data_IF_505289454175
#
_entry.id   IF_505289454175
#
_cell.length_a   1.000
_cell.length_b   1.000
_cell.length_c   1.000
_cell.angle_alpha   90.00
_cell.angle_beta   90.00
_cell.angle_gamma   90.00
#
_symmetry.space_group_name_H-M   'P 1'
#
loop_
_entity.id
_entity.type
_entity.pdbx_description
1 polymer ?
#
# COMPACT_ATOMS: atom_id res chain seq x y z
N UNK A 1 -12.13 0.90 -5.32
CA UNK A 1 -10.83 1.22 -4.89
C UNK A 1 -11.01 2.41 -4.06
N UNK A 2 -11.22 3.61 -4.12
CA UNK A 2 -11.53 4.46 -3.20
C UNK A 2 -12.22 4.50 -2.12
N UNK A 3 -12.94 3.41 -1.76
CA UNK A 3 -13.69 2.61 -0.47
C UNK A 3 -12.33 2.22 0.26
N UNK A 4 -11.08 1.94 0.40
CA UNK A 4 -10.53 0.73 1.16
C UNK A 4 -9.84 1.51 1.77
N UNK A 5 -9.42 3.57 0.88
CA UNK A 5 -8.85 4.00 2.03
C UNK A 5 -8.84 4.72 3.22
N UNK A 6 -9.02 4.71 4.53
CA UNK A 6 -9.32 5.11 5.59
C UNK A 6 -8.21 6.85 5.74
N UNK A 7 -8.62 7.88 6.22
CA UNK A 7 -8.55 8.86 6.79
C UNK A 7 -7.53 8.82 7.67
N UNK A 8 -6.34 8.58 7.77
CA UNK A 8 -5.47 8.50 9.07
C UNK A 8 -4.85 9.73 9.44
N UNK A 9 -5.25 10.64 10.00
CA UNK A 9 -5.39 11.78 11.04
C UNK A 9 -4.21 12.46 10.08
N UNK A 10 -3.81 13.79 10.34
CA UNK A 10 -3.48 15.09 9.61
C UNK A 10 -2.29 15.34 10.35
N UNK A 11 -1.44 14.16 11.36
CA UNK A 11 -0.13 14.51 12.22
C UNK A 11 0.88 13.48 11.18
N UNK A 12 0.03 12.35 10.26
CA UNK A 12 1.48 12.02 9.26
C UNK A 12 1.94 12.33 7.84
N UNK A 13 3.20 12.34 7.57
CA UNK A 13 3.50 12.73 6.32
C UNK A 13 2.71 12.01 5.09
N UNK A 14 2.92 12.34 4.03
CA UNK A 14 1.81 11.45 3.03
C UNK A 14 1.84 10.31 2.72
N UNK A 15 3.48 10.35 2.74
CA UNK A 15 3.77 8.43 2.44
C UNK A 15 3.28 7.93 3.43
N UNK A 16 3.25 8.36 5.29
CA UNK A 16 3.61 7.67 5.95
C UNK A 16 1.74 7.22 5.91
N UNK A 17 1.11 8.05 5.72
CA UNK A 17 -0.49 8.08 5.37
C UNK A 17 -0.87 7.03 4.51
N UNK A 18 -0.04 7.17 3.10
CA UNK A 18 -0.40 5.61 2.45
C UNK A 18 0.08 4.77 2.51
N UNK A 19 1.49 4.31 2.61
CA UNK A 19 2.07 3.10 3.69
C UNK A 19 0.96 2.39 4.53
N UNK A 20 0.42 3.02 5.68
CA UNK A 20 -0.35 2.22 6.38
C UNK A 20 -1.68 2.28 6.03
N UNK A 21 -1.85 2.99 5.27
CA UNK A 21 -3.00 2.50 4.17
C UNK A 21 -3.51 1.70 3.85
N UNK A 22 -2.21 1.20 2.84
CA UNK A 22 -2.09 0.02 2.12
C UNK A 22 -1.94 -0.95 2.92
N UNK A 23 -0.82 -1.13 3.72
CA UNK A 23 -0.60 -2.20 4.83
C UNK A 23 -1.86 -2.73 5.62
N UNK A 24 -2.64 -1.59 5.83
CA UNK A 24 -3.88 -2.30 7.04
C UNK A 24 -4.80 -2.73 6.25
N UNK A 25 -4.98 -2.54 5.00
CA UNK A 25 -5.96 -3.33 3.54
C UNK A 25 -5.37 -4.57 3.48
N UNK A 26 -4.05 -4.73 3.20
CA UNK A 26 -3.68 -5.78 2.54
C UNK A 26 -3.37 -7.35 3.98
N UNK A 27 -3.55 -6.28 5.17
CA UNK A 27 -3.35 -7.85 6.73
C UNK A 27 -4.89 -7.61 7.32
N UNK A 28 -5.78 -7.26 6.41
CA UNK A 28 -7.34 -6.90 6.89
C UNK A 28 -8.37 -7.86 5.55
N UNK A 29 -6.88 -8.35 4.80
CA UNK A 29 -7.63 -8.74 3.83
C UNK A 29 -8.47 -8.66 2.15
N UNK A 30 -8.60 -6.98 2.65
CA UNK A 30 -9.00 -6.31 1.47
C UNK A 30 -8.44 -6.25 0.25
N UNK A 31 -7.02 -6.15 0.49
CA UNK A 31 -6.39 -5.76 -0.69
C UNK A 31 -5.75 -7.61 -0.50
N UNK A 32 -6.24 -8.49 -1.45
CA UNK A 32 -6.16 -9.87 -1.58
C UNK A 32 -4.48 -10.13 -2.22
N UNK A 33 -3.49 -10.83 -1.96
CA UNK A 33 -2.83 -11.50 -3.01
C UNK A 33 -2.99 -12.14 -4.38
N UNK A 34 -2.31 -10.94 -5.39
CA UNK A 34 -1.82 -10.99 -6.46
C UNK A 34 -2.46 -9.85 -6.82
N UNK A 35 -3.14 -8.83 -5.96
CA UNK A 35 -3.93 -7.44 -6.65
C UNK A 35 -2.77 -6.31 -6.88
N UNK A 36 -2.90 -5.93 -8.27
CA UNK A 36 -2.61 -4.89 -8.95
C UNK A 36 -2.50 -3.33 -8.33
N UNK A 37 -1.57 -2.69 -7.92
CA UNK A 37 -1.63 -1.98 -7.67
C UNK A 37 -0.99 -0.84 -7.83
N UNK A 38 -1.49 0.25 -8.90
CA UNK A 38 -0.88 0.88 -9.89
C UNK A 38 -1.01 2.20 -9.27
N UNK A 39 0.49 3.21 -9.00
CA UNK A 39 0.88 4.37 -8.90
C UNK A 39 0.19 5.27 -9.14
N UNK A 40 -0.37 4.99 -10.61
CA UNK A 40 -1.43 6.31 -11.08
C UNK A 40 -2.85 6.06 -10.53
N UNK A 41 -3.60 4.90 -10.39
CA UNK A 41 -4.48 4.43 -9.70
C UNK A 41 -5.02 4.92 -8.21
N UNK A 42 -3.57 4.73 -7.43
CA UNK A 42 -3.69 4.89 -6.07
C UNK A 42 -3.23 6.54 -6.28
N UNK A 43 -2.82 7.08 -7.15
CA UNK A 43 -2.82 8.55 -6.52
C UNK A 43 -3.90 9.54 -6.88
N UNK A 44 -4.53 8.99 -7.56
CA UNK A 44 -5.98 9.41 -8.31
C UNK A 44 -7.28 8.93 -7.27
N UNK A 45 -7.27 7.98 -6.64
CA UNK A 45 -7.86 7.09 -5.26
C UNK A 45 -7.46 7.69 -4.12
N UNK A 46 -6.64 8.32 -3.38
CA UNK A 46 -6.16 8.86 -2.56
C UNK A 46 -6.17 10.25 -2.51
N UNK A 47 -6.14 11.10 -3.92
CA UNK A 47 -5.87 12.54 -4.42
C UNK A 47 -4.63 13.04 -3.40
N UNK A 48 -3.46 11.95 -3.49
CA UNK A 48 -2.12 12.03 -3.50
C UNK A 48 -1.34 12.15 -4.80
N UNK A 49 0.42 12.76 -4.85
CA UNK A 49 1.08 12.77 -5.95
C UNK A 49 1.90 11.18 -5.97
N UNK A 50 2.11 11.01 -7.43
CA UNK A 50 2.92 10.07 -7.31
C UNK A 50 3.85 9.45 -6.39
N UNK A 51 5.02 10.09 -6.07
CA UNK A 51 6.46 10.38 -5.45
C UNK A 51 5.56 9.80 -4.06
N UNK A 52 5.47 10.65 -3.23
CA UNK A 52 4.80 9.77 -2.08
C UNK A 52 3.89 8.66 -2.14
N UNK A 53 3.20 8.01 -3.10
CA UNK A 53 3.00 6.41 -3.21
C UNK A 53 4.08 5.73 -3.52
N UNK A 54 4.62 6.09 -4.69
CA UNK A 54 5.98 4.73 -5.12
C UNK A 54 6.87 5.18 -3.29
N UNK A 55 7.30 5.91 -2.99
CA UNK A 55 8.15 6.11 -1.67
C UNK A 55 7.32 4.83 -0.59
N UNK A 56 5.88 4.90 -0.40
CA UNK A 56 5.47 3.54 0.23
C UNK A 56 4.94 2.44 -0.13
N UNK A 57 5.01 2.48 -1.32
CA UNK A 57 5.13 1.08 -1.98
C UNK A 57 6.41 0.52 -2.19
N UNK A 58 7.45 1.41 -2.29
CA UNK A 58 8.88 1.02 -1.72
C UNK A 58 8.72 0.00 -0.42
N UNK A 59 9.29 1.03 0.64
CA UNK A 59 8.47 0.54 1.94
C UNK A 59 8.01 -0.39 1.87
N UNK A 60 6.97 -0.55 1.50
CA UNK A 60 5.61 -2.23 1.53
C UNK A 60 6.79 -3.48 0.97
N UNK A 61 7.46 -2.94 -0.31
CA UNK A 61 8.47 -4.21 -1.04
C UNK A 61 9.05 -4.82 0.15
N UNK A 62 10.36 -3.94 0.63
CA UNK A 62 10.89 -3.58 1.76
C UNK A 62 10.65 -4.64 2.78
N UNK A 63 9.28 -4.90 3.39
CA UNK A 63 8.74 -5.20 4.47
C UNK A 63 8.06 -6.66 3.88
N UNK A 64 8.14 -6.96 2.59
CA UNK A 64 7.26 -8.21 2.08
C UNK A 64 6.21 -8.13 2.05
N UNK A 65 5.30 -6.97 2.21
CA UNK A 65 3.84 -6.64 1.42
C UNK A 65 3.19 -6.77 -0.04
N UNK A 66 4.06 -6.64 -0.78
CA UNK A 66 4.36 -6.31 -1.76
C UNK A 66 5.32 -6.50 -2.65
N UNK A 67 5.48 -6.70 -3.93
CA UNK A 67 6.43 -7.14 -4.96
C UNK A 67 6.46 -5.86 -6.06
N UNK A 68 7.51 -5.14 -6.43
CA UNK A 68 7.70 -4.26 -7.44
C UNK A 68 8.30 -4.50 -8.71
N UNK A 69 7.17 -4.56 -9.61
CA UNK A 69 7.40 -4.55 -11.04
C UNK A 69 7.90 -3.23 -11.99
N UNK A 70 9.10 -3.27 -12.63
CA UNK A 70 9.28 -2.10 -12.89
C UNK A 70 8.70 -1.84 -14.69
N UNK A 71 7.85 -0.67 -14.61
CA UNK A 71 6.62 -0.03 -15.44
C UNK A 71 5.42 -0.29 -15.11
N UNK A 72 5.28 -1.60 -14.19
CA UNK A 72 4.41 -2.65 -13.99
C UNK A 72 3.46 -2.36 -12.83
N UNK A 73 3.96 -1.26 -11.83
CA UNK A 73 3.37 -1.39 -10.41
C UNK A 73 3.67 -2.14 -9.49
N UNK A 74 3.05 -2.23 -8.34
CA UNK A 74 3.04 -3.43 -7.02
C UNK A 74 2.25 -4.33 -7.63
N UNK A 75 2.17 -5.45 -6.98
CA UNK A 75 1.50 -6.56 -6.78
C UNK A 75 1.50 -7.12 -4.93
N UNK A 76 0.27 -6.85 -4.60
CA UNK A 76 0.72 -7.70 -3.32
C UNK A 76 0.85 -8.99 -3.24
N UNK A 77 1.56 -9.24 -2.16
CA UNK A 77 2.24 -10.49 -1.76
C UNK A 77 1.65 -11.20 -0.97
N UNK A 78 2.07 -12.67 -0.80
CA UNK A 78 1.23 -13.46 0.07
C UNK A 78 1.80 -13.03 1.14
N UNK A 79 0.93 -12.71 1.99
CA UNK A 79 0.63 -12.71 3.24
C UNK A 79 0.95 -13.94 4.39
N UNK A 80 2.43 -13.86 5.24
CA UNK A 80 2.18 -15.34 6.10
C UNK A 80 1.77 -15.19 7.00
N UNK A 81 1.63 -15.82 8.02
CA UNK A 81 1.15 -15.95 9.63
C UNK A 81 2.38 -15.12 10.27
N UNK A 82 3.48 -15.31 9.95
CA UNK A 82 4.56 -14.69 10.77
C UNK A 82 4.31 -13.01 10.68
N UNK A 83 4.01 -12.41 9.60
CA UNK A 83 3.82 -11.23 9.08
C UNK A 83 2.93 -10.74 10.22
N UNK A 84 1.78 -11.27 10.37
CA UNK A 84 0.85 -10.91 11.50
C UNK A 84 0.84 -10.36 12.88
N UNK A 85 2.33 -11.11 13.73
CA UNK A 85 2.25 -11.17 14.85
C UNK A 85 3.27 -9.48 15.47
N UNK A 86 3.41 -8.40 13.84
CA UNK A 86 4.02 -7.44 14.72
C UNK A 86 3.07 -6.10 14.74
N UNK A 87 1.87 -6.60 15.09
CA UNK A 87 0.79 -5.31 15.40
C UNK A 87 0.30 -5.37 16.78
#
# INVERSE_FOLDING_TARGET
>A
MKEYFEDLGNNLSLKDRVYQNIKLQIIRGNLKPGTRLLEEELSKAMNISRAPIREALNRLEKEGFVTITPRKGAVVAHITAQMIEDI
#
